data_IF_360880751322
#
_entry.id   IF_360880751322
#
_cell.length_a   1.000
_cell.length_b   1.000
_cell.length_c   1.000
_cell.angle_alpha   90.00
_cell.angle_beta   90.00
_cell.angle_gamma   90.00
#
_symmetry.space_group_name_H-M   'P 1'
#
loop_
_entity.id
_entity.type
_entity.pdbx_description
1 polymer ?
#
# COMPACT_ATOMS: atom_id res chain seq x y z
N UNK A 1 38.11 10.64 -30.72
CA UNK A 1 37.09 9.45 -30.59
C UNK A 1 37.37 9.53 -29.76
N UNK A 2 35.99 10.01 -29.00
CA UNK A 2 36.10 9.24 -27.02
C UNK A 2 35.46 8.44 -26.79
N UNK A 3 36.12 7.76 -25.48
CA UNK A 3 35.38 6.45 -25.03
C UNK A 3 34.18 6.35 -24.44
N UNK A 4 33.34 5.62 -24.87
CA UNK A 4 32.01 5.34 -23.90
C UNK A 4 32.25 4.47 -22.96
N UNK A 5 32.48 5.16 -21.75
CA UNK A 5 32.78 4.56 -20.29
C UNK A 5 31.59 4.05 -20.12
N UNK A 6 30.88 2.88 -20.35
CA UNK A 6 29.69 2.15 -20.15
C UNK A 6 29.78 2.05 -18.18
N UNK A 7 28.45 2.52 -18.03
CA UNK A 7 28.40 2.51 -16.49
C UNK A 7 28.37 1.08 -16.28
N UNK A 8 29.11 0.89 -14.98
CA UNK A 8 29.19 -0.40 -14.88
C UNK A 8 27.81 -0.75 -13.76
N UNK A 9 27.24 -1.64 -13.59
CA UNK A 9 26.22 -1.68 -12.42
C UNK A 9 26.55 -3.09 -11.57
N UNK A 10 27.88 -2.66 -10.72
CA UNK A 10 28.24 -3.88 -10.01
C UNK A 10 27.47 -4.56 -9.01
N UNK A 11 26.09 -4.34 -9.06
CA UNK A 11 25.75 -5.42 -8.76
C UNK A 11 24.84 -6.27 -9.72
N UNK A 12 25.21 -6.07 -10.63
CA UNK A 12 24.49 -6.85 -11.82
C UNK A 12 25.82 -7.83 -12.52
N UNK A 13 27.09 -7.44 -11.84
CA UNK A 13 28.18 -7.98 -12.04
C UNK A 13 28.40 -9.17 -11.01
N UNK A 14 28.05 -8.98 -9.65
CA UNK A 14 28.44 -9.81 -8.73
C UNK A 14 27.21 -10.95 -8.70
N UNK A 15 25.70 -10.54 -9.65
CA UNK A 15 24.83 -11.37 -9.32
C UNK A 15 25.26 -12.38 -10.34
N UNK A 16 25.94 -11.81 -11.67
CA UNK A 16 25.87 -12.52 -13.32
C UNK A 16 27.10 -13.53 -12.89
N UNK A 17 28.19 -13.26 -12.08
CA UNK A 17 29.16 -14.15 -11.66
C UNK A 17 28.84 -15.30 -10.65
N UNK A 18 28.15 -15.04 -9.98
CA UNK A 18 27.58 -15.87 -8.53
C UNK A 18 26.70 -16.52 -9.59
N UNK A 19 25.82 -16.36 -10.91
CA UNK A 19 24.63 -17.48 -11.43
C UNK A 19 26.01 -18.12 -12.88
N UNK A 20 26.61 -18.01 -12.91
CA UNK A 20 28.17 -18.35 -13.64
C UNK A 20 28.76 -19.70 -13.12
N UNK A 21 29.23 -19.39 -11.59
CA UNK A 21 29.72 -19.98 -10.94
C UNK A 21 28.77 -21.06 -9.72
N UNK A 22 27.50 -21.11 -10.74
CA UNK A 22 26.65 -21.92 -10.28
C UNK A 22 25.70 -21.65 -8.58
N UNK A 23 26.12 -20.69 -8.20
CA UNK A 23 25.72 -20.44 -7.21
C UNK A 23 23.49 -20.53 -6.64
N UNK A 24 23.34 -20.72 -7.56
CA UNK A 24 21.66 -20.62 -7.79
C UNK A 24 21.58 -22.42 -8.11
N UNK A 25 22.57 -23.25 -8.18
CA UNK A 25 22.31 -24.74 -8.64
C UNK A 25 21.63 -25.37 -7.53
N UNK A 26 21.85 -24.73 -6.04
CA UNK A 26 22.20 -25.83 -4.89
C UNK A 26 21.35 -25.14 -3.39
N UNK A 27 19.88 -24.29 -4.32
CA UNK A 27 19.18 -23.43 -3.39
C UNK A 27 18.25 -24.30 -2.67
N UNK A 28 18.09 -23.98 -1.62
CA UNK A 28 17.32 -24.79 -0.62
C UNK A 28 15.99 -24.48 -0.76
N UNK A 29 15.12 -25.21 -1.46
CA UNK A 29 14.10 -25.33 -1.98
C UNK A 29 13.39 -25.20 -3.36
N UNK A 30 14.84 -25.56 -4.29
CA UNK A 30 14.46 -25.58 -5.68
C UNK A 30 13.83 -26.70 -6.51
N UNK A 31 12.76 -26.84 -6.74
CA UNK A 31 11.89 -27.78 -6.85
C UNK A 31 10.70 -28.30 -6.30
N UNK A 32 10.99 -27.44 -5.09
CA UNK A 32 9.84 -27.60 -3.65
C UNK A 32 8.55 -26.69 -3.93
N UNK A 33 7.41 -27.41 -3.94
CA UNK A 33 6.33 -26.66 -3.45
C UNK A 33 6.69 -25.24 -2.55
N UNK A 34 5.95 -24.80 -2.79
CA UNK A 34 5.83 -23.24 -1.49
C UNK A 34 5.19 -23.76 -0.18
N UNK A 35 5.47 -22.84 1.21
CA UNK A 35 4.93 -23.71 2.08
C UNK A 35 3.82 -23.31 1.98
N UNK A 36 2.72 -24.21 2.56
CA UNK A 36 1.53 -24.02 2.69
C UNK A 36 0.90 -22.76 3.68
N UNK A 37 2.10 -22.05 4.37
CA UNK A 37 1.54 -21.13 5.34
C UNK A 37 1.71 -19.86 4.22
N UNK A 38 2.89 -19.97 3.42
CA UNK A 38 2.67 -18.48 2.18
C UNK A 38 1.80 -18.53 1.54
N UNK A 39 0.72 -20.00 1.52
CA UNK A 39 -0.58 -19.67 0.27
C UNK A 39 -1.60 -19.42 0.88
N UNK A 40 -2.06 -19.26 2.25
CA UNK A 40 -2.90 -19.00 3.16
C UNK A 40 -3.27 -17.36 3.02
N UNK A 41 -2.05 -16.37 3.37
CA UNK A 41 -2.06 -15.44 3.57
C UNK A 41 -1.28 -14.45 2.30
N UNK A 42 -1.81 -13.28 2.21
CA UNK A 42 -0.96 -12.47 1.19
C UNK A 42 0.32 -12.31 1.73
N UNK A 43 1.13 -12.01 0.56
CA UNK A 43 2.59 -12.16 0.97
C UNK A 43 2.87 -11.12 1.72
N UNK A 44 2.70 -10.21 1.09
CA UNK A 44 2.69 -8.86 1.48
C UNK A 44 2.13 -8.59 3.20
N UNK A 45 1.09 -9.19 3.44
CA UNK A 45 0.63 -9.10 4.66
C UNK A 45 1.73 -9.63 5.80
N UNK A 46 2.27 -11.16 5.18
CA UNK A 46 3.21 -12.13 5.47
C UNK A 46 4.56 -11.39 5.92
N UNK A 47 5.26 -10.55 5.07
CA UNK A 47 6.08 -9.70 5.15
C UNK A 47 6.39 -8.68 6.20
N UNK A 48 4.64 -8.38 6.20
CA UNK A 48 4.56 -7.09 7.38
C UNK A 48 4.64 -7.17 8.49
N UNK A 49 4.04 -8.35 8.98
CA UNK A 49 4.22 -8.99 10.58
C UNK A 49 5.59 -9.24 10.67
N UNK A 50 5.86 -9.76 9.91
CA UNK A 50 7.63 -10.65 10.28
C UNK A 50 8.49 -9.47 10.43
N UNK A 51 8.30 -8.40 9.49
CA UNK A 51 9.47 -7.74 9.74
C UNK A 51 9.73 -6.57 11.05
N UNK A 52 8.61 -6.55 12.04
CA UNK A 52 8.22 -5.73 13.26
C UNK A 52 7.89 -3.99 12.72
N UNK A 53 7.82 -4.03 11.10
CA UNK A 53 7.23 -2.79 10.69
C UNK A 53 5.75 -2.54 10.89
N UNK A 54 5.12 -1.28 11.14
CA UNK A 54 3.93 -0.97 10.99
C UNK A 54 3.94 0.25 9.92
N UNK A 55 3.65 0.05 8.68
CA UNK A 55 3.51 0.96 7.77
C UNK A 55 2.71 2.30 7.75
N UNK A 56 3.15 2.69 7.93
CA UNK A 56 2.46 4.42 8.04
C UNK A 56 1.26 4.45 7.10
N UNK A 57 0.50 4.27 6.37
CA UNK A 57 -0.40 3.96 5.49
C UNK A 57 -1.82 3.01 6.20
N UNK A 58 -1.28 2.26 7.70
CA UNK A 58 -2.37 1.95 8.84
C UNK A 58 -2.78 2.83 9.43
N UNK A 59 -2.02 4.06 10.19
CA UNK A 59 -2.42 5.07 11.12
C UNK A 59 -2.48 5.99 10.42
N UNK A 60 -2.37 6.14 9.16
CA UNK A 60 -3.47 7.07 8.24
C UNK A 60 -4.97 6.24 7.88
N UNK A 61 -5.45 5.31 7.46
CA UNK A 61 -6.92 4.61 7.38
C UNK A 61 -7.42 5.16 8.46
N UNK A 62 -7.09 4.55 9.93
CA UNK A 62 -7.30 4.70 11.05
C UNK A 62 -8.26 6.31 11.34
N UNK A 63 -7.36 7.68 10.88
CA UNK A 63 -7.34 8.63 11.21
C UNK A 63 -8.58 8.86 10.32
N UNK A 64 -8.55 8.41 8.87
CA UNK A 64 -9.15 8.50 7.98
C UNK A 64 -10.80 8.34 7.94
N UNK A 65 -10.83 7.18 8.55
CA UNK A 65 -11.89 6.25 9.09
C UNK A 65 -12.94 7.15 10.48
N UNK A 66 -12.05 7.53 11.06
CA UNK A 66 -12.64 8.30 12.50
C UNK A 66 -13.20 9.48 11.69
N UNK A 67 -12.29 9.99 10.85
CA UNK A 67 -13.35 11.83 10.08
C UNK A 67 -14.15 10.79 9.28
N UNK A 68 -14.73 10.15 8.70
CA UNK A 68 -15.32 9.44 7.79
C UNK A 68 -16.64 9.48 8.87
N UNK A 69 -16.55 8.96 9.96
CA UNK A 69 -17.74 8.79 10.88
C UNK A 69 -18.19 9.70 10.88
N UNK A 70 -17.05 10.62 11.24
CA UNK A 70 -17.58 12.15 11.77
C UNK A 70 -17.96 13.26 10.84
N UNK A 71 -17.63 12.83 9.38
CA UNK A 71 -19.05 13.78 8.14
C UNK A 71 -19.92 12.69 8.36
N UNK A 72 -20.65 11.52 8.43
CA UNK A 72 -21.35 10.68 8.34
C UNK A 72 -22.63 11.39 9.28
N UNK A 73 -22.05 11.80 10.47
CA UNK A 73 -22.79 11.78 11.75
C UNK A 73 -23.36 13.70 11.39
N UNK A 74 -22.32 14.59 10.88
CA UNK A 74 -22.64 15.66 10.67
C UNK A 74 -23.80 16.01 9.27
N UNK A 75 -23.65 15.11 8.43
CA UNK A 75 -24.68 15.66 7.08
C UNK A 75 -25.87 14.72 7.77
N UNK A 76 -26.02 13.69 8.89
CA UNK A 76 -27.51 13.57 9.33
C UNK A 76 -27.75 14.55 10.50
N UNK A 77 -27.12 15.32 10.71
CA UNK A 77 -27.67 16.26 11.34
C UNK A 77 -28.05 17.61 10.57
N UNK A 78 -28.21 17.54 9.85
CA UNK A 78 -28.08 19.08 9.00
C UNK A 78 -27.23 19.89 8.69
N UNK A 79 -26.13 19.84 8.88
CA UNK A 79 -25.12 20.55 9.16
C UNK A 79 -24.83 21.65 7.54
N UNK A 80 -24.76 22.89 7.75
CA UNK A 80 -24.58 23.67 6.44
C UNK A 80 -23.70 23.34 5.29
N UNK A 81 -24.09 22.92 4.28
CA UNK A 81 -23.88 22.53 3.22
C UNK A 81 -22.43 22.41 2.76
N UNK A 82 -21.84 23.97 2.94
CA UNK A 82 -20.49 24.82 2.35
C UNK A 82 -19.78 23.66 3.35
N UNK A 83 -19.71 23.37 4.57
CA UNK A 83 -18.62 23.36 6.16
C UNK A 83 -18.46 21.51 5.15
N UNK A 84 -19.71 20.89 5.27
CA UNK A 84 -19.42 19.35 4.89
C UNK A 84 -18.52 19.09 3.21
N UNK A 85 -19.04 19.67 2.34
CA UNK A 85 -18.16 20.16 1.38
C UNK A 85 -16.47 20.32 1.23
N UNK A 86 -16.57 21.24 2.15
CA UNK A 86 -14.63 21.17 2.56
C UNK A 86 -14.24 20.34 3.20
N UNK A 87 -14.82 20.01 4.69
CA UNK A 87 -13.93 18.47 5.22
C UNK A 87 -13.88 17.43 3.89
N UNK A 88 -15.40 17.24 3.30
CA UNK A 88 -14.92 15.69 2.09
C UNK A 88 -14.01 16.44 0.87
N UNK A 89 -13.34 17.55 0.78
CA UNK A 89 -11.99 17.73 -0.01
C UNK A 89 -11.41 17.76 0.80
N UNK A 90 -11.24 18.15 1.84
CA UNK A 90 -9.49 17.70 3.06
C UNK A 90 -9.43 15.77 2.96
N UNK A 91 -10.59 15.41 3.29
CA UNK A 91 -10.34 13.40 3.53
C UNK A 91 -10.18 13.40 1.99
N UNK A 92 -10.52 13.55 0.64
CA UNK A 92 -10.17 13.45 -0.37
C UNK A 92 -8.72 13.67 -0.30
N UNK A 93 -8.23 14.83 -0.37
CA UNK A 93 -6.62 15.24 -0.04
C UNK A 93 -6.16 14.06 0.87
N UNK A 94 -6.32 13.56 1.85
CA UNK A 94 -5.64 12.69 2.56
C UNK A 94 -5.70 11.07 2.38
N UNK A 95 -6.95 10.99 1.26
CA UNK A 95 -7.23 9.69 0.42
C UNK A 95 -6.51 9.33 -0.23
N UNK A 96 -6.05 10.55 -0.67
CA UNK A 96 -5.04 10.91 -2.11
C UNK A 96 -3.15 10.19 -1.27
N UNK A 97 -2.96 11.00 -0.37
CA UNK A 97 -1.74 11.00 0.23
C UNK A 97 -1.82 9.57 0.97
N UNK A 98 -3.14 8.66 1.16
CA UNK A 98 -2.76 7.19 1.89
C UNK A 98 -2.75 6.28 0.69
N UNK A 99 -3.24 6.83 -0.78
CA UNK A 99 -3.35 5.64 -1.81
C UNK A 99 -1.93 5.83 -2.66
N UNK A 100 -1.23 6.79 -2.84
CA UNK A 100 0.22 6.91 -2.93
C UNK A 100 1.19 5.96 -1.79
N UNK A 101 1.11 6.34 -0.64
CA UNK A 101 1.93 5.23 0.42
C UNK A 101 1.63 3.53 0.50
N UNK A 102 0.19 3.53 0.03
CA UNK A 102 -0.58 2.14 0.04
C UNK A 102 -0.09 0.89 -1.17
N UNK A 103 0.27 -0.28 -1.13
CA UNK A 103 -0.05 -0.84 -2.23
C UNK A 103 -1.24 -0.92 -3.00
N UNK A 104 -1.22 -0.98 -4.25
CA UNK A 104 -1.96 -0.75 -4.84
C UNK A 104 -3.38 -1.57 -4.98
N UNK A 105 -3.87 -2.99 -3.87
CA UNK A 105 -4.50 -4.01 -3.76
C UNK A 105 -5.12 -3.12 -2.31
N UNK A 106 -4.46 -1.89 -2.21
CA UNK A 106 -5.33 -1.50 -0.97
C UNK A 106 -5.28 0.36 -0.95
N UNK A 107 -5.96 0.44 -2.58
CA UNK A 107 -6.03 2.10 -2.64
C UNK A 107 -7.61 1.76 -2.48
N UNK A 108 -7.68 3.05 -1.78
CA UNK A 108 -9.48 3.48 -2.06
C UNK A 108 -9.96 4.33 -2.86
N UNK A 109 -11.25 4.33 -2.81
CA UNK A 109 -11.95 5.53 -3.77
C UNK A 109 -12.36 6.18 -2.77
N UNK A 110 -12.12 7.90 -3.83
CA UNK A 110 -12.54 8.89 -3.41
C UNK A 110 -13.95 9.23 -2.48
N UNK A 111 -14.54 10.27 -2.03
CA UNK A 111 -15.70 9.87 -1.33
C UNK A 111 -16.70 11.10 -1.66
N UNK A 112 -17.59 10.82 -1.86
CA UNK A 112 -18.64 12.43 -2.17
C UNK A 112 -19.87 12.11 -1.50
N UNK A 113 -20.94 12.84 -1.24
CA UNK A 113 -21.85 13.24 -0.22
C UNK A 113 -22.86 12.10 -0.13
N UNK A 114 -22.88 11.41 -1.25
CA UNK A 114 -24.01 10.62 -1.40
C UNK A 114 -22.83 9.03 -1.55
N UNK A 115 -21.83 9.02 -1.73
CA UNK A 115 -21.30 7.70 -1.79
C UNK A 115 -20.87 7.37 -0.11
N UNK A 116 -20.61 8.31 0.79
CA UNK A 116 -19.97 8.35 1.86
C UNK A 116 -20.00 7.15 2.53
N UNK A 117 -21.53 7.07 3.08
CA UNK A 117 -22.23 5.92 3.41
C UNK A 117 -21.35 4.68 3.04
N UNK A 118 -21.46 4.27 2.26
CA UNK A 118 -21.16 3.47 1.17
C UNK A 118 -19.77 2.85 1.58
N UNK A 119 -18.50 4.25 0.91
CA UNK A 119 -17.30 3.93 1.01
C UNK A 119 -17.03 3.65 2.27
N UNK A 120 -17.24 4.03 3.89
CA UNK A 120 -17.13 3.55 4.89
C UNK A 120 -17.03 2.16 5.58
N UNK A 121 -18.27 1.49 4.81
CA UNK A 121 -17.69 -0.13 5.32
C UNK A 121 -16.26 -0.79 4.41
N UNK A 122 -15.70 -0.01 3.65
CA UNK A 122 -14.18 -0.44 2.78
C UNK A 122 -13.07 0.35 3.56
N UNK A 123 -13.42 1.43 4.38
CA UNK A 123 -12.39 2.32 5.16
C UNK A 123 -12.07 1.30 7.21
N UNK A 124 -13.22 0.39 7.23
CA UNK A 124 -13.70 -0.40 8.45
C UNK A 124 -12.32 -1.66 8.62
#
# INVERSE_FOLDING_TARGET
>A
MSDNEKYVDWLDEIVKRHEKEGGFDNLPGIGKPLPKEHLKDDLLTTVIKRSGYKPDWLSKQKKIFDKLEHIVSQIKSEEHSSIISKLINEVNYEIKQYNLGCPFAMQKNYVTRENIEQQLVFWK
#
